data_IF_689294052809
#
_entry.id   IF_689294052809
#
_cell.length_a   1.000
_cell.length_b   1.000
_cell.length_c   1.000
_cell.angle_alpha   90.00
_cell.angle_beta   90.00
_cell.angle_gamma   90.00
#
_symmetry.space_group_name_H-M   'P 1'
#
loop_
_entity.id
_entity.type
_entity.pdbx_description
1 polymer ?
#
# COMPACT_ATOMS: atom_id res chain seq x y z
N UNK A 1 16.87 -4.19 2.14
CA UNK A 1 16.65 -3.59 3.73
C UNK A 1 15.38 -3.83 3.83
N UNK A 2 14.88 -4.31 5.17
CA UNK A 2 13.15 -4.62 5.25
C UNK A 2 13.02 -3.57 5.74
N UNK A 3 11.92 -3.17 5.95
CA UNK A 3 11.25 -2.26 6.99
C UNK A 3 9.99 -2.70 7.75
N UNK A 4 10.02 -2.27 8.95
CA UNK A 4 9.04 -2.80 9.82
C UNK A 4 8.34 -1.48 10.29
N UNK A 5 7.06 -1.78 10.02
CA UNK A 5 6.05 -0.73 11.21
C UNK A 5 5.31 -1.10 11.84
N UNK A 6 4.53 -0.51 13.00
CA UNK A 6 3.69 -0.95 14.07
C UNK A 6 2.24 -0.27 13.50
N UNK A 7 1.39 -0.53 13.70
CA UNK A 7 -0.01 0.70 13.11
C UNK A 7 -0.96 -0.30 14.38
N UNK A 8 -1.34 1.16 14.86
CA UNK A 8 -2.21 0.84 15.98
C UNK A 8 -3.95 1.33 16.30
N UNK A 9 -4.08 1.34 14.80
CA UNK A 9 -5.46 1.24 13.82
C UNK A 9 -5.64 1.51 12.83
N UNK A 10 -6.79 1.49 12.09
CA UNK A 10 -6.79 0.96 10.59
C UNK A 10 -6.37 2.32 9.63
N UNK A 11 -6.31 3.77 10.53
CA UNK A 11 -6.11 5.04 9.61
C UNK A 11 -4.64 4.99 9.66
N UNK A 12 -3.72 4.73 10.58
CA UNK A 12 -2.65 4.21 10.52
C UNK A 12 -1.94 3.55 9.36
N UNK A 13 -2.98 2.00 9.36
CA UNK A 13 -2.41 0.65 8.35
C UNK A 13 -2.80 1.25 7.11
N UNK A 14 -4.07 2.40 6.66
CA UNK A 14 -4.24 2.71 5.66
C UNK A 14 -3.45 4.14 4.88
N UNK A 15 -2.85 4.85 6.00
CA UNK A 15 -1.64 6.01 5.17
C UNK A 15 -0.42 5.64 5.11
N UNK A 16 -0.06 3.84 5.83
CA UNK A 16 1.16 3.33 5.07
C UNK A 16 1.33 2.71 3.62
N UNK A 17 -0.29 2.35 3.33
CA UNK A 17 -0.43 1.87 2.37
C UNK A 17 -0.60 2.81 1.50
N UNK A 18 -0.79 4.12 1.14
CA UNK A 18 -1.30 5.31 0.67
C UNK A 18 0.25 5.39 0.55
N UNK A 19 1.08 6.34 1.40
CA UNK A 19 2.38 6.69 1.62
C UNK A 19 3.20 5.05 0.25
N UNK A 20 3.28 4.10 0.63
CA UNK A 20 3.69 3.05 -0.32
C UNK A 20 3.39 3.26 -1.91
N UNK A 21 2.20 3.21 -2.35
CA UNK A 21 1.37 3.60 -3.57
C UNK A 21 2.20 4.73 -4.25
N UNK A 22 2.44 5.70 -3.46
CA UNK A 22 3.16 7.06 -3.79
C UNK A 22 4.33 7.19 -4.44
N UNK A 23 4.98 6.65 -3.48
CA UNK A 23 6.51 5.87 -3.46
C UNK A 23 6.42 5.25 -4.85
N UNK A 24 6.07 4.24 -4.98
CA UNK A 24 5.70 3.36 -6.48
C UNK A 24 5.74 3.96 -7.37
N UNK A 25 4.36 5.19 -7.46
CA UNK A 25 4.40 6.21 -8.56
C UNK A 25 5.57 6.98 -8.94
N UNK A 26 5.78 7.57 -7.93
CA UNK A 26 7.03 8.19 -7.79
C UNK A 26 8.51 7.94 -9.04
N UNK A 27 8.42 6.66 -8.61
CA UNK A 27 9.16 6.26 -9.21
C UNK A 27 9.80 6.42 -10.94
N UNK A 28 10.42 6.85 -11.50
CA UNK A 28 10.19 7.11 -12.73
C UNK A 28 10.47 6.18 -13.68
N UNK A 29 9.04 5.34 -14.29
CA UNK A 29 9.28 4.51 -14.96
C UNK A 29 10.69 4.25 -16.12
N UNK A 30 11.27 4.03 -16.07
CA UNK A 30 12.86 3.71 -17.07
C UNK A 30 12.46 2.61 -17.92
N UNK A 31 11.65 1.56 -17.08
CA UNK A 31 11.27 0.39 -18.02
C UNK A 31 9.79 0.40 -18.24
N UNK A 32 9.04 -0.37 -18.99
CA UNK A 32 7.85 -0.67 -18.98
C UNK A 32 6.99 -1.65 -18.25
N UNK A 33 7.66 -1.66 -17.08
CA UNK A 33 7.21 -3.18 -15.85
C UNK A 33 6.29 -2.74 -15.43
N UNK A 34 5.38 -3.95 -15.06
CA UNK A 34 4.76 -3.95 -14.63
C UNK A 34 5.15 -4.67 -12.75
N UNK A 35 4.53 -4.00 -11.87
CA UNK A 35 4.92 -4.49 -10.27
C UNK A 35 3.92 -4.96 -9.66
N UNK A 36 4.35 -6.27 -9.49
CA UNK A 36 3.43 -7.01 -8.64
C UNK A 36 4.08 -6.70 -7.16
N UNK A 37 2.67 -6.86 -6.03
CA UNK A 37 2.53 -6.69 -4.96
C UNK A 37 2.09 -7.85 -4.72
N UNK A 38 2.51 -9.10 -3.37
CA UNK A 38 1.99 -10.05 -2.31
C UNK A 38 1.50 -9.41 -1.47
N UNK A 39 0.48 -9.68 -0.65
CA UNK A 39 0.19 -9.29 0.54
C UNK A 39 -0.20 -10.56 1.40
N UNK A 40 0.16 -11.10 2.61
CA UNK A 40 0.39 -12.19 3.32
C UNK A 40 -0.16 -11.85 4.83
N UNK A 41 -0.77 -12.51 5.54
CA UNK A 41 -1.09 -12.70 6.76
C UNK A 41 -2.35 -13.07 7.27
N UNK A 42 -2.96 -13.28 8.11
CA UNK A 42 -3.83 -14.03 8.82
C UNK A 42 -5.28 -13.02 8.52
N UNK A 43 -6.78 -14.07 8.57
CA UNK A 43 -7.77 -13.78 8.50
C UNK A 43 -8.35 -12.22 9.19
N UNK A 44 -8.55 -11.43 9.21
CA UNK A 44 -8.41 -10.05 9.89
C UNK A 44 -7.62 -9.13 9.79
N UNK A 45 -6.14 -9.58 9.76
CA UNK A 45 -4.70 -9.26 9.93
C UNK A 45 -4.61 -7.89 9.29
N UNK A 46 -5.40 -7.01 8.73
CA UNK A 46 -5.57 -5.83 8.35
C UNK A 46 -5.02 -5.44 6.45
N UNK A 47 -5.09 -6.66 5.73
CA UNK A 47 -4.47 -6.56 4.61
C UNK A 47 -5.76 -5.74 3.80
N UNK A 48 -6.79 -5.49 3.74
CA UNK A 48 -7.82 -5.11 3.10
C UNK A 48 -7.58 -3.87 3.33
N UNK A 49 -7.71 -3.41 5.15
CA UNK A 49 -7.20 -2.47 5.24
C UNK A 49 -6.14 -1.21 4.78
N UNK A 50 -5.17 -1.85 4.36
CA UNK A 50 -3.57 -1.68 3.76
C UNK A 50 -4.42 -1.62 2.42
N UNK A 51 -5.08 -2.20 1.57
CA UNK A 51 -5.14 -2.17 0.26
C UNK A 51 -5.91 -0.57 0.18
N UNK A 52 -7.02 -0.76 0.81
CA UNK A 52 -8.10 0.41 0.91
C UNK A 52 -7.03 2.29 1.08
N UNK A 53 -6.21 2.21 1.91
CA UNK A 53 -5.22 2.92 1.40
C UNK A 53 -4.01 3.60 0.49
N UNK A 54 -3.58 1.85 -0.17
CA UNK A 54 -3.11 1.93 -0.95
C UNK A 54 -3.90 2.65 -2.54
N UNK A 55 -4.73 2.00 -2.24
CA UNK A 55 -5.86 2.43 -4.17
C UNK A 55 -5.98 4.25 -3.81
N UNK A 56 -5.86 4.46 -2.69
CA UNK A 56 -6.12 6.21 -2.39
C UNK A 56 -5.16 6.72 -3.18
N UNK A 57 -3.67 5.80 -2.74
CA UNK A 57 -2.23 6.55 -2.80
C UNK A 57 -1.94 6.06 -4.31
N UNK A 58 -2.77 5.60 -5.15
CA UNK A 58 -3.07 5.37 -6.10
C UNK A 58 -3.70 6.19 -7.37
N UNK A 59 -4.47 7.30 -6.44
CA UNK A 59 -5.11 8.58 -7.11
C UNK A 59 -7.24 7.64 -7.63
N UNK A 60 -7.23 6.86 -6.67
CA UNK A 60 -8.84 5.56 -6.67
C UNK A 60 -9.47 6.13 -5.74
N UNK A 61 -10.60 7.18 -6.26
CA UNK A 61 -11.47 7.65 -5.65
C UNK A 61 -12.79 7.29 -5.56
N UNK A 62 -13.03 5.79 -6.04
CA UNK A 62 -14.54 5.36 -5.78
C UNK A 62 -14.53 4.25 -4.93
N UNK A 63 -15.66 3.62 -4.43
CA UNK A 63 -16.08 2.69 -3.81
C UNK A 63 -15.98 1.53 -4.23
#
# INVERSE_FOLDING_TARGET
>A
MLFNYVTNNASQTKKIGQTLAEKILNKKKKERKSQVLALQGELGGGKTTFLQGFARGLGIKER
#
